data_IF_677792308430
#
_entry.id   IF_677792308430
#
_cell.length_a   1.000
_cell.length_b   1.000
_cell.length_c   1.000
_cell.angle_alpha   90.00
_cell.angle_beta   90.00
_cell.angle_gamma   90.00
#
_symmetry.space_group_name_H-M   'P 1'
#
loop_
_entity.id
_entity.type
_entity.pdbx_description
1 polymer ?
#
# COMPACT_ATOMS: atom_id res chain seq x y z
N UNK A 1 0.69 11.81 26.33
CA UNK A 1 0.04 13.06 26.82
C UNK A 1 -0.90 12.80 27.82
N UNK A 2 -0.85 13.07 29.36
CA UNK A 2 -1.88 12.51 30.15
C UNK A 2 -3.33 12.27 29.89
N UNK A 3 -3.86 13.20 29.14
CA UNK A 3 -5.10 13.79 29.15
C UNK A 3 -6.13 12.20 27.74
N UNK A 4 -4.44 11.84 27.27
CA UNK A 4 -5.12 10.91 26.52
C UNK A 4 -4.64 9.58 26.74
N UNK A 5 -4.18 9.71 27.69
CA UNK A 5 -3.67 8.29 28.54
C UNK A 5 -4.54 7.54 29.09
N UNK A 6 -5.51 8.70 29.83
CA UNK A 6 -6.39 8.24 30.97
C UNK A 6 -7.93 8.12 29.94
N UNK A 7 -8.06 8.10 28.81
CA UNK A 7 -9.06 7.59 27.57
C UNK A 7 -8.77 6.25 26.97
N UNK A 8 -7.46 5.92 27.43
CA UNK A 8 -7.29 4.33 27.33
C UNK A 8 -8.03 3.55 27.90
N UNK A 9 -8.62 2.48 27.75
CA UNK A 9 -9.21 1.65 28.26
C UNK A 9 -8.61 0.60 29.58
N UNK A 10 -8.74 0.02 30.16
CA UNK A 10 -8.08 -0.39 31.51
C UNK A 10 -7.24 -1.46 31.05
N UNK A 11 -6.14 -2.10 31.38
CA UNK A 11 -5.24 -2.91 30.66
C UNK A 11 -4.45 -2.27 28.98
N UNK A 12 -5.15 -1.75 28.37
CA UNK A 12 -4.63 -1.88 27.35
C UNK A 12 -3.25 -0.97 27.04
N UNK A 13 -2.53 -1.71 26.39
CA UNK A 13 -1.01 -1.46 26.55
C UNK A 13 -0.30 -1.06 27.82
N UNK A 14 -0.78 -2.46 28.38
CA UNK A 14 -0.33 -2.54 29.92
C UNK A 14 1.12 -3.40 29.84
N UNK A 15 1.97 -3.92 28.66
CA UNK A 15 3.03 -4.21 28.78
C UNK A 15 4.08 -2.78 27.96
N UNK A 16 3.44 -2.00 28.14
CA UNK A 16 4.04 -0.70 27.68
C UNK A 16 4.55 -0.55 25.83
N UNK A 17 4.26 -1.33 25.09
CA UNK A 17 4.56 -1.71 23.74
C UNK A 17 2.87 -1.28 22.99
N UNK A 18 3.20 -0.95 21.78
CA UNK A 18 1.93 -0.59 20.66
C UNK A 18 2.43 -1.26 19.66
N UNK A 19 2.19 -2.66 19.52
CA UNK A 19 2.36 -3.52 18.43
C UNK A 19 1.72 -2.96 16.93
N UNK A 20 2.38 -2.91 16.36
CA UNK A 20 2.05 -2.22 14.86
C UNK A 20 2.54 -3.20 13.24
N UNK A 21 1.30 -3.77 13.01
CA UNK A 21 1.46 -4.21 11.87
C UNK A 21 1.68 -3.68 10.80
N UNK A 22 2.77 -3.62 9.65
CA UNK A 22 3.05 -2.92 8.81
C UNK A 22 3.48 -3.58 7.39
N UNK A 23 3.15 -3.73 6.51
CA UNK A 23 4.18 -4.25 4.56
C UNK A 23 5.24 -3.37 4.31
N UNK A 24 6.42 -3.71 4.98
CA UNK A 24 7.32 -3.16 5.15
C UNK A 24 8.47 -2.74 3.76
N UNK A 25 7.48 -3.23 2.84
CA UNK A 25 7.35 -2.80 1.59
C UNK A 25 7.25 -1.88 0.69
N UNK A 26 6.77 -0.76 1.16
CA UNK A 26 5.44 0.16 0.14
C UNK A 26 6.22 1.49 0.42
N UNK A 27 7.74 1.66 -0.11
CA UNK A 27 8.30 2.71 0.38
C UNK A 27 7.53 4.13 -0.49
N UNK A 28 7.55 5.73 0.06
CA UNK A 28 8.47 5.99 1.05
C UNK A 28 7.32 5.51 2.35
N UNK A 29 6.12 5.14 2.04
CA UNK A 29 5.40 5.12 4.16
C UNK A 29 6.33 4.24 4.83
N UNK A 30 6.39 2.67 4.66
CA UNK A 30 6.71 1.77 5.16
C UNK A 30 7.89 0.94 4.62
N UNK A 31 8.97 0.93 5.12
CA UNK A 31 9.77 0.16 4.28
C UNK A 31 11.44 -0.14 5.34
N UNK A 32 12.40 -1.69 4.57
CA UNK A 32 13.32 -1.50 5.31
C UNK A 32 14.23 -0.87 4.55
N UNK A 33 15.03 -0.18 6.12
CA UNK A 33 16.45 0.64 5.32
C UNK A 33 17.56 -0.64 5.05
N UNK A 34 18.61 0.00 4.80
CA UNK A 34 19.54 -1.28 4.49
C UNK A 34 20.31 -1.98 5.43
N UNK A 35 19.62 -1.17 6.74
CA UNK A 35 20.48 -2.11 8.38
C UNK A 35 19.45 -3.07 8.71
N UNK A 36 17.88 -3.20 7.82
CA UNK A 36 16.77 -3.72 8.07
C UNK A 36 15.92 -2.93 9.40
N UNK A 37 16.25 -1.70 9.89
CA UNK A 37 14.88 -1.40 10.01
C UNK A 37 13.98 -0.94 9.53
N UNK A 38 12.76 -0.72 10.35
CA UNK A 38 11.50 -0.24 9.69
C UNK A 38 11.70 1.35 9.39
N UNK A 39 11.47 2.01 8.71
CA UNK A 39 11.71 3.70 8.41
C UNK A 39 10.22 3.77 7.51
N UNK A 40 10.17 4.80 7.59
CA UNK A 40 8.71 5.56 6.15
C UNK A 40 7.98 6.14 7.02
N UNK A 41 6.88 6.98 6.70
CA UNK A 41 6.59 8.15 7.09
C UNK A 41 5.08 7.51 8.14
N UNK A 42 4.58 6.13 7.98
CA UNK A 42 3.68 5.25 8.91
C UNK A 42 4.76 4.58 9.87
N UNK A 43 6.44 4.29 10.08
CA UNK A 43 6.30 3.91 10.72
C UNK A 43 6.71 5.24 11.81
N UNK A 44 7.19 6.61 11.59
CA UNK A 44 7.08 7.52 12.48
C UNK A 44 5.91 7.96 12.55
N UNK A 45 4.23 7.82 12.03
CA UNK A 45 3.47 8.04 12.68
C UNK A 45 2.75 7.40 13.66
N UNK A 46 3.42 5.67 13.75
CA UNK A 46 3.48 4.84 14.68
C UNK A 46 4.02 5.47 16.10
N UNK A 47 5.31 5.51 15.70
CA UNK A 47 6.29 6.24 16.84
C UNK A 47 5.42 7.62 17.85
N UNK A 48 4.60 8.48 16.94
CA UNK A 48 4.57 9.38 17.15
C UNK A 48 2.91 9.11 18.23
N UNK A 49 2.48 8.19 17.86
CA UNK A 49 1.48 7.96 18.57
C UNK A 49 1.70 7.31 19.83
N UNK A 50 2.38 6.19 19.57
CA UNK A 50 3.21 5.67 20.84
C UNK A 50 3.94 6.57 21.79
N UNK A 51 4.62 7.48 21.36
CA UNK A 51 4.58 8.03 22.18
C UNK A 51 4.15 9.33 23.28
N UNK A 52 2.42 9.55 21.97
CA UNK A 52 1.31 10.44 22.95
C UNK A 52 0.68 9.67 23.77
N UNK A 53 0.63 8.04 23.59
CA UNK A 53 0.49 7.05 24.43
C UNK A 53 0.96 6.76 25.77
N UNK A 54 2.30 7.26 25.65
CA UNK A 54 3.39 6.57 26.96
C UNK A 54 3.68 5.83 26.87
N UNK A 55 3.63 5.01 25.81
CA UNK A 55 4.27 3.81 25.50
C UNK A 55 5.53 3.84 23.94
N UNK A 56 6.29 2.70 24.12
CA UNK A 56 7.02 2.16 22.65
C UNK A 56 5.84 1.78 21.40
N UNK A 57 6.47 1.87 19.99
CA UNK A 57 5.96 1.45 19.43
C UNK A 57 7.14 0.43 19.06
N UNK A 58 6.32 -0.68 18.40
CA UNK A 58 7.13 -2.07 17.47
C UNK A 58 6.48 -2.53 16.56
N UNK A 59 7.21 -2.14 15.24
CA UNK A 59 6.79 -2.37 13.95
C UNK A 59 7.35 -3.63 13.14
N UNK A 60 6.12 -4.53 13.34
CA UNK A 60 6.40 -5.57 12.65
C UNK A 60 6.26 -5.76 11.40
N UNK A 61 6.85 -6.62 10.74
CA UNK A 61 6.69 -6.92 9.22
C UNK A 61 5.82 -7.62 9.10
N UNK A 62 4.92 -7.65 8.08
CA UNK A 62 3.40 -8.84 7.16
C UNK A 62 3.37 -8.40 5.84
N UNK A 63 2.67 -9.51 5.93
CA UNK A 63 2.38 -9.42 4.17
C UNK A 63 0.85 -8.53 4.87
N UNK A 64 0.82 -7.71 3.16
CA UNK A 64 -0.14 -6.64 3.34
C UNK A 64 -1.61 -7.29 3.89
N UNK A 65 -1.96 -7.92 2.83
CA UNK A 65 -3.43 -8.81 3.06
C UNK A 65 -3.63 -9.92 4.40
N UNK A 66 -2.50 -9.60 5.11
CA UNK A 66 -2.35 -10.44 6.27
C UNK A 66 -3.08 -9.43 7.72
N UNK A 67 -2.81 -8.18 7.53
CA UNK A 67 -2.42 -7.19 8.70
C UNK A 67 -3.78 -7.35 9.39
N UNK A 68 -4.74 -7.18 8.33
CA UNK A 68 -6.18 -6.59 9.01
C UNK A 68 -6.99 -7.76 9.72
N UNK A 69 -6.38 -9.01 9.47
CA UNK A 69 -6.90 -10.30 10.13
C UNK A 69 -6.18 -10.11 11.30
N UNK A 70 -4.98 -9.52 11.65
CA UNK A 70 -4.43 -10.22 13.03
C UNK A 70 -4.41 -9.13 13.80
N UNK A 71 -5.04 -8.06 13.88
CA UNK A 71 -5.12 -7.02 14.53
C UNK A 71 -6.19 -6.51 15.23
N UNK A 72 -5.95 -6.55 16.71
CA UNK A 72 -6.86 -7.37 17.76
C UNK A 72 -6.37 -8.63 18.38
N UNK A 73 -5.95 -9.46 17.77
CA UNK A 73 -5.33 -10.62 18.19
C UNK A 73 -3.75 -10.92 18.27
N UNK A 74 -2.86 -10.30 17.11
CA UNK A 74 -1.46 -10.55 17.26
C UNK A 74 -0.62 -9.24 17.02
N UNK A 75 -1.86 -8.11 16.93
CA UNK A 75 -1.46 -6.89 16.85
C UNK A 75 -2.25 -5.53 17.68
N UNK A 76 -2.04 -4.75 17.97
CA UNK A 76 -2.79 -3.58 18.58
C UNK A 76 -3.10 -2.73 17.69
N UNK A 77 -2.85 -2.36 16.37
CA UNK A 77 -2.38 -1.72 15.20
C UNK A 77 -1.98 -2.11 14.05
N UNK A 78 -3.03 -1.86 13.10
CA UNK A 78 -2.20 -1.99 11.79
C UNK A 78 -2.10 -0.45 10.85
N UNK A 79 -0.92 -0.30 10.68
CA UNK A 79 -0.38 1.37 10.38
C UNK A 79 0.39 0.68 8.69
N UNK A 80 -0.51 0.44 7.75
CA UNK A 80 0.17 0.49 6.33
C UNK A 80 -0.32 1.18 4.77
N UNK A 81 -0.38 2.34 4.98
CA UNK A 81 -1.34 2.88 4.03
C UNK A 81 -2.68 2.31 3.87
N UNK A 82 -3.68 1.61 4.15
CA UNK A 82 -4.61 0.92 3.77
C UNK A 82 -5.36 2.36 3.58
N UNK A 83 -5.88 1.63 2.19
CA UNK A 83 -7.26 2.65 1.77
C UNK A 83 -8.55 2.14 2.62
N UNK A 84 -8.96 3.61 3.20
CA UNK A 84 -10.67 3.07 3.87
C UNK A 84 -11.61 2.69 2.89
N UNK A 85 -11.80 1.82 2.67
CA UNK A 85 -13.08 0.75 2.30
C UNK A 85 -14.05 0.78 3.00
N UNK A 86 -15.65 0.57 2.29
CA UNK A 86 -16.43 0.07 3.19
C UNK A 86 -16.60 -1.77 3.16
N UNK A 87 -15.45 -2.29 2.48
CA UNK A 87 -15.44 -3.75 3.51
C UNK A 87 -14.45 -3.78 4.59
N UNK A 88 -13.42 -3.02 4.73
CA UNK A 88 -12.28 -2.92 5.30
C UNK A 88 -13.16 -2.07 6.76
N UNK A 89 -14.21 -1.05 6.99
CA UNK A 89 -14.62 -0.36 8.05
C UNK A 89 -15.89 -1.08 8.49
N UNK A 90 -16.22 -2.58 7.71
CA UNK A 90 -17.42 -3.34 8.22
C UNK A 90 -16.31 -4.49 9.19
N UNK A 91 -15.12 -4.69 8.91
CA UNK A 91 -14.68 -5.77 9.77
C UNK A 91 -14.12 -4.70 11.07
N UNK A 92 -13.06 -3.38 10.87
CA UNK A 92 -12.39 -3.15 12.06
C UNK A 92 -12.37 -1.19 12.37
N UNK A 93 -12.53 -0.72 13.10
CA UNK A 93 -12.40 0.87 13.11
C UNK A 93 -10.72 1.12 12.05
N UNK A 94 -11.41 2.18 11.28
CA UNK A 94 -10.22 2.93 10.40
C UNK A 94 -10.12 4.14 11.07
N UNK A 95 -8.80 4.49 10.94
CA UNK A 95 -8.52 6.26 11.30
C UNK A 95 -7.90 6.51 9.84
N UNK A 96 -8.96 7.68 9.04
CA UNK A 96 -8.02 7.87 7.84
C UNK A 96 -6.71 8.88 8.27
N UNK A 97 -5.54 9.34 7.82
CA UNK A 97 -4.61 10.15 8.37
C UNK A 97 -3.86 11.08 7.40
N UNK A 98 -3.95 10.08 6.11
CA UNK A 98 -3.64 10.98 5.00
C UNK A 98 -4.00 10.74 3.48
N UNK A 99 -4.72 11.69 2.30
CA UNK A 99 -5.13 11.83 1.79
C UNK A 99 -4.60 11.57 0.43
N UNK A 100 -4.57 10.40 -0.78
CA UNK A 100 -3.78 9.92 -1.65
C UNK A 100 -4.45 9.29 -2.25
N UNK A 101 -3.76 9.44 -3.88
CA UNK A 101 -4.64 8.93 -4.90
C UNK A 101 -4.09 7.75 -5.07
N UNK A 102 -4.50 7.15 -6.78
CA UNK A 102 -3.72 6.30 -7.37
C UNK A 102 -2.66 6.38 -8.30
N UNK A 103 -1.41 5.81 -9.32
CA UNK A 103 -1.47 6.31 -10.15
C UNK A 103 -0.75 4.95 -10.92
N UNK A 104 -0.54 4.97 -11.89
CA UNK A 104 0.49 4.08 -12.96
C UNK A 104 1.22 4.54 -12.94
N UNK A 105 2.58 3.73 -12.87
CA UNK A 105 3.88 3.59 -13.19
C UNK A 105 4.01 2.90 -14.79
N UNK A 106 4.80 3.18 -15.60
CA UNK A 106 5.15 2.87 -16.84
C UNK A 106 6.43 2.73 -16.71
N UNK A 107 6.72 1.76 -18.34
CA UNK A 107 8.59 2.21 -18.67
C UNK A 107 8.64 3.48 -19.25
N UNK A 108 9.90 4.10 -19.05
CA UNK A 108 10.10 5.34 -19.17
C UNK A 108 9.49 5.29 -20.70
N UNK A 109 9.43 6.45 -20.71
CA UNK A 109 9.08 7.27 -22.11
C UNK A 109 7.55 6.74 -23.15
N UNK A 110 6.97 5.73 -21.66
CA UNK A 110 5.83 5.50 -22.24
C UNK A 110 5.65 4.27 -23.34
N UNK A 111 6.09 3.95 -23.64
CA UNK A 111 6.52 3.05 -24.95
C UNK A 111 5.36 2.69 -25.88
N UNK A 112 4.27 2.34 -25.19
CA UNK A 112 2.65 1.84 -25.28
C UNK A 112 2.16 2.70 -25.17
N UNK A 113 2.03 3.81 -25.08
CA UNK A 113 0.92 5.04 -25.11
C UNK A 113 0.18 4.91 -23.82
N UNK A 114 0.47 4.76 -23.11
CA UNK A 114 -0.57 4.18 -21.96
C UNK A 114 -1.59 5.44 -21.85
N UNK A 115 -2.42 5.45 -21.43
CA UNK A 115 -3.37 6.80 -21.30
C UNK A 115 -4.27 6.19 -20.45
N UNK A 116 -4.34 6.63 -18.89
CA UNK A 116 -5.26 5.98 -18.13
C UNK A 116 -6.62 7.30 -17.60
N UNK A 117 -6.82 7.75 -18.32
CA UNK A 117 -7.45 9.22 -18.83
C UNK A 117 -9.27 8.20 -18.69
N UNK A 118 -8.91 7.03 -19.38
CA UNK A 118 -10.20 6.13 -19.66
C UNK A 118 -9.43 4.65 -19.16
N UNK A 119 -10.71 4.22 -18.33
CA UNK A 119 -10.02 2.80 -17.69
C UNK A 119 -10.56 1.48 -18.99
N UNK A 120 -11.14 2.01 -19.91
CA UNK A 120 -11.28 1.31 -21.37
C UNK A 120 -9.78 1.42 -22.07
N UNK A 121 -8.91 2.59 -22.03
CA UNK A 121 -7.47 2.29 -23.26
C UNK A 121 -6.57 1.11 -22.18
N UNK A 122 -7.11 0.61 -21.28
CA UNK A 122 -6.22 -0.08 -20.12
C UNK A 122 -6.58 -1.68 -20.61
N UNK A 123 -7.34 -2.18 -21.61
CA UNK A 123 -7.77 -3.12 -22.21
C UNK A 123 -6.67 -3.71 -22.84
N UNK A 124 -6.59 -5.07 -22.76
CA UNK A 124 -5.25 -5.87 -22.89
C UNK A 124 -3.60 -5.97 -22.67
N UNK A 125 -3.52 -4.68 -21.61
CA UNK A 125 -2.22 -4.54 -20.77
C UNK A 125 -2.06 -5.49 -19.93
N UNK A 126 -0.95 -5.64 -19.50
CA UNK A 126 -0.50 -6.83 -18.75
C UNK A 126 0.34 -5.44 -17.07
N UNK A 127 -0.94 -5.96 -16.12
CA UNK A 127 -1.13 -4.52 -15.01
C UNK A 127 -0.53 -5.62 -14.18
N UNK A 128 0.38 -4.83 -12.81
CA UNK A 128 1.34 -5.36 -11.88
C UNK A 128 0.24 -4.68 -10.47
N UNK A 129 -0.42 -5.05 -10.06
CA UNK A 129 -0.33 -4.92 -7.89
C UNK A 129 -0.13 -5.67 -7.20
N UNK A 130 -0.26 -4.91 -5.52
CA UNK A 130 -0.10 -5.80 -4.91
C UNK A 130 -0.78 -6.22 -4.27
N UNK A 131 -0.93 -7.66 -3.93
CA UNK A 131 -1.79 -8.53 -3.39
C UNK A 131 -2.83 -7.87 -2.07
N UNK A 132 -4.36 -7.92 -2.27
CA UNK A 132 -4.83 -7.38 -1.33
C UNK A 132 -5.46 -5.80 -1.04
N UNK A 133 -4.79 -4.96 -2.23
CA UNK A 133 -4.97 -3.94 -1.75
C UNK A 133 -6.16 -3.38 -2.68
N UNK A 134 -6.84 -2.00 -2.60
CA UNK A 134 -7.64 -1.39 -3.28
C UNK A 134 -7.30 -1.33 -4.89
N UNK A 135 -6.18 -0.63 -5.07
CA UNK A 135 -5.18 -0.85 -6.83
C UNK A 135 -5.65 -2.28 -6.98
N UNK A 136 -5.45 -3.52 -6.83
CA UNK A 136 -6.23 -4.81 -7.11
C UNK A 136 -7.76 -4.82 -8.00
N UNK A 137 -8.24 -4.63 -6.58
CA UNK A 137 -9.78 -4.25 -6.71
C UNK A 137 -10.00 -3.62 -8.05
N UNK A 138 -9.85 -2.95 -8.23
CA UNK A 138 -9.90 -1.43 -9.19
C UNK A 138 -9.28 -2.26 -10.71
N UNK A 139 -8.46 -2.51 -10.69
CA UNK A 139 -7.50 -3.44 -11.53
C UNK A 139 -8.41 -4.70 -12.15
N UNK A 140 -9.15 -5.13 -10.85
CA UNK A 140 -9.97 -6.36 -11.38
C UNK A 140 -11.40 -5.98 -12.22
N UNK A 141 -11.71 -5.21 -11.50
CA UNK A 141 -13.33 -3.98 -12.04
C UNK A 141 -12.99 -3.55 -13.23
N UNK A 142 -11.43 -3.28 -13.98
CA UNK A 142 -11.26 -2.82 -14.98
C UNK A 142 -11.48 -3.53 -16.07
N UNK A 143 -10.82 -4.38 -15.85
CA UNK A 143 -10.51 -5.96 -16.76
C UNK A 143 -11.78 -6.26 -16.92
N UNK A 144 -12.94 -6.35 -16.31
CA UNK A 144 -14.44 -7.10 -16.29
C UNK A 144 -15.22 -6.05 -17.02
N UNK A 145 -14.92 -4.55 -17.08
CA UNK A 145 -15.52 -3.82 -18.00
C UNK A 145 -15.01 -3.84 -19.66
N UNK A 146 -13.53 -4.24 -19.71
CA UNK A 146 -13.13 -4.67 -21.14
C UNK A 146 -13.86 -6.22 -21.50
N UNK A 147 -13.69 -6.56 -20.74
CA UNK A 147 -14.67 -7.97 -21.07
C UNK A 147 -16.16 -7.59 -21.63
N UNK A 148 -16.45 -6.42 -20.94
CA UNK A 148 -18.27 -6.13 -21.25
C UNK A 148 -18.56 -5.25 -22.68
N UNK A 149 -17.26 -4.53 -22.55
CA UNK A 149 -17.20 -3.69 -24.10
C UNK A 149 -16.70 -4.75 -24.82
N UNK A 150 -16.40 -6.05 -25.02
CA UNK A 150 -16.27 -6.44 -26.12
C UNK A 150 -14.54 -6.22 -25.99
N UNK A 151 -13.58 -6.15 -25.85
CA UNK A 151 -12.67 -5.89 -25.51
C UNK A 151 -11.32 -6.71 -24.93
N UNK A 152 -10.22 -7.09 -25.26
CA UNK A 152 -9.33 -8.01 -24.51
C UNK A 152 -9.65 -7.74 -22.83
N UNK A 153 -9.54 -8.68 -22.61
CA UNK A 153 -9.22 -8.70 -20.54
C UNK A 153 -8.30 -8.01 -20.18
N UNK A 154 -7.94 -7.08 -19.32
CA UNK A 154 -6.54 -7.09 -18.59
C UNK A 154 -6.08 -8.10 -18.46
N UNK A 155 -4.89 -8.32 -18.06
CA UNK A 155 -4.02 -9.50 -17.34
C UNK A 155 -3.55 -8.81 -16.31
N UNK A 156 -3.84 -8.96 -15.08
CA UNK A 156 -3.59 -8.61 -13.75
C UNK A 156 -2.57 -9.74 -12.82
N UNK A 157 -1.62 -8.78 -12.76
CA UNK A 157 -0.48 -9.58 -12.22
C UNK A 157 -0.34 -8.96 -10.86
N UNK A 158 -0.92 -10.03 -9.70
CA UNK A 158 -0.92 -9.91 -8.06
C UNK A 158 0.39 -9.91 -7.63
N UNK A 159 1.63 -9.29 -7.01
CA UNK A 159 2.06 -9.99 -6.41
C UNK A 159 2.42 -9.62 -4.66
N UNK A 160 2.98 -9.95 -3.94
CA UNK A 160 2.94 -10.23 -2.47
C UNK A 160 3.64 -8.86 -1.78
N UNK A 161 4.55 -8.29 -2.63
CA UNK A 161 5.26 -7.09 -2.72
C UNK A 161 5.39 -6.18 -3.40
N UNK A 162 4.96 -4.83 -3.14
CA UNK A 162 5.19 -3.57 -3.80
C UNK A 162 6.65 -3.05 -5.00
N UNK A 163 7.60 -3.99 -4.05
CA UNK A 163 8.83 -3.75 -4.87
C UNK A 163 9.26 -4.92 -5.77
N UNK A 164 8.61 -5.91 -5.33
CA UNK A 164 8.16 -7.14 -6.68
C UNK A 164 7.69 -6.70 -7.78
N UNK A 165 6.38 -6.10 -7.58
CA UNK A 165 5.75 -5.30 -8.74
C UNK A 165 6.43 -4.31 -9.45
N UNK A 166 7.30 -3.10 -8.91
CA UNK A 166 7.69 -2.26 -9.24
C UNK A 166 9.39 -3.28 -10.28
N UNK A 167 10.11 -4.33 -9.65
CA UNK A 167 10.87 -4.91 -10.19
C UNK A 167 10.74 -5.59 -11.39
N UNK A 168 9.70 -6.07 -11.86
CA UNK A 168 9.08 -6.81 -12.94
C UNK A 168 8.93 -5.28 -13.79
N UNK A 169 8.13 -4.55 -13.30
CA UNK A 169 7.78 -3.18 -14.43
C UNK A 169 9.05 -2.96 -15.20
N UNK A 170 10.41 -2.74 -14.35
CA UNK A 170 11.22 -2.14 -14.42
C UNK A 170 12.14 -3.03 -15.57
N UNK A 171 11.65 -4.77 -15.04
CA UNK A 171 12.48 -5.77 -16.09
C UNK A 171 11.67 -5.75 -17.04
N UNK A 172 10.81 -4.95 -17.76
CA UNK A 172 9.75 -5.21 -18.92
C UNK A 172 8.78 -6.11 -19.02
N UNK A 173 8.24 -6.90 -17.98
CA UNK A 173 7.47 -8.53 -17.66
C UNK A 173 6.07 -7.47 -17.41
N UNK A 174 5.66 -6.60 -17.30
CA UNK A 174 4.64 -5.93 -17.07
C UNK A 174 4.68 -4.68 -18.06
N UNK A 175 3.39 -3.93 -17.81
CA UNK A 175 2.79 -2.76 -19.47
C UNK A 175 3.28 -1.65 -17.94
N UNK A 176 2.63 -1.26 -17.04
CA UNK A 176 2.04 -0.52 -15.69
C UNK A 176 2.29 -1.68 -14.46
N UNK A 177 2.20 -0.88 -13.33
CA UNK A 177 2.33 -1.28 -11.89
C UNK A 177 1.09 -0.24 -11.63
N UNK A 178 -0.24 -0.48 -10.91
CA UNK A 178 -1.15 0.33 -10.05
C UNK A 178 -0.54 0.54 -8.76
N UNK A 179 -0.39 1.24 -8.30
CA UNK A 179 -0.27 1.68 -6.43
C UNK A 179 -0.46 3.23 -5.84
N UNK A 180 -0.33 3.49 -4.83
CA UNK A 180 -0.55 4.57 -4.30
C UNK A 180 0.34 5.74 -4.76
N UNK A 181 -0.16 7.30 -5.35
CA UNK A 181 0.43 8.24 -5.69
C UNK A 181 2.03 8.54 -5.28
N UNK A 182 1.85 8.20 -3.96
CA UNK A 182 3.45 8.97 -2.57
C UNK A 182 4.30 7.61 -3.10
N UNK A 183 3.55 6.16 -3.31
CA UNK A 183 4.73 4.91 -4.25
C UNK A 183 5.35 5.08 -5.42
N UNK A 184 3.88 5.44 -6.16
CA UNK A 184 4.05 5.39 -7.69
C UNK A 184 5.33 6.60 -8.00
N UNK A 185 5.11 7.76 -7.44
CA UNK A 185 6.60 9.14 -7.44
C UNK A 185 7.72 8.58 -6.92
N UNK A 186 7.77 7.84 -5.82
CA UNK A 186 9.16 7.23 -5.31
C UNK A 186 9.76 6.37 -6.37
N UNK A 187 9.18 5.52 -6.79
CA UNK A 187 9.03 4.32 -7.63
C UNK A 187 10.24 5.13 -8.80
N UNK A 188 9.44 6.18 -8.86
CA UNK A 188 10.37 7.47 -10.23
C UNK A 188 11.82 7.79 -9.67
N UNK A 189 11.88 8.27 -8.72
CA UNK A 189 13.01 8.72 -8.03
C UNK A 189 13.96 7.09 -7.76
N UNK A 190 14.16 5.99 -7.34
CA UNK A 190 14.61 5.28 -7.06
C UNK A 190 14.87 3.95 -8.22
N UNK A 191 14.26 4.27 -9.16
CA UNK A 191 14.62 3.42 -10.34
C UNK A 191 15.45 4.41 -11.57
N UNK A 192 16.07 5.31 -10.82
CA UNK A 192 16.84 5.81 -11.94
C UNK A 192 16.43 6.02 -12.98
N UNK A 193 15.07 6.77 -13.01
CA UNK A 193 14.50 7.13 -14.45
C UNK A 193 14.30 6.08 -15.69
N UNK A 194 14.36 4.50 -14.85
CA UNK A 194 13.85 3.76 -15.48
C UNK A 194 11.87 3.31 -15.73
N UNK A 195 11.13 4.23 -15.12
CA UNK A 195 10.17 4.13 -14.89
C UNK A 195 9.39 5.66 -14.91
N UNK A 196 8.33 5.86 -15.61
CA UNK A 196 7.71 7.10 -15.39
C UNK A 196 6.22 6.97 -14.63
N UNK A 197 5.50 8.39 -14.57
CA UNK A 197 3.73 7.82 -13.73
C UNK A 197 2.96 8.88 -15.06
N UNK A 198 1.94 8.13 -14.86
CA UNK A 198 1.11 8.56 -16.12
C UNK A 198 -0.61 8.72 -15.34
#
# INVERSE_FOLDING_TARGET
QPDIIAMLPEGALSDGVLDVAAATDYPPAEFLDAGGAAVGYDVHLSQAIARVLGVRAEVHTAEFDSIIAGVGTTYDAGISSFTVTRERTAAMNMIAYINVGSRFNVAAGNPKGIDPSDHLNLCGLTIGVQTGTAQEESINTFSQDCKKAGRPEIEVRSYSTQSEATTALAGSTLDAVYSDSTVAGYAVETTGGQVETV
#
